data_IF_509854230126
#
_entry.id   IF_509854230126
#
_cell.length_a   1.000
_cell.length_b   1.000
_cell.length_c   1.000
_cell.angle_alpha   90.00
_cell.angle_beta   90.00
_cell.angle_gamma   90.00
#
_symmetry.space_group_name_H-M   'P 1'
#
loop_
_entity.id
_entity.type
_entity.pdbx_description
1 polymer ?
#
# COMPACT_ATOMS: atom_id res chain seq x y z
N UNK A 1 0.76 -17.53 39.58
CA UNK A 1 1.71 -16.44 39.26
C UNK A 1 3.03 -17.24 38.60
N UNK A 2 3.33 -17.57 37.38
CA UNK A 2 4.66 -18.13 36.62
C UNK A 2 5.29 -16.28 36.19
N UNK A 3 6.44 -15.93 36.80
CA UNK A 3 7.32 -14.82 36.34
C UNK A 3 7.62 -15.17 35.19
N UNK A 4 7.85 -14.54 34.10
CA UNK A 4 8.50 -14.84 32.90
C UNK A 4 10.01 -14.12 32.87
N UNK A 5 10.91 -14.87 32.69
CA UNK A 5 12.19 -14.49 33.15
C UNK A 5 12.54 -13.98 31.66
N UNK A 6 12.94 -12.24 31.57
CA UNK A 6 13.31 -11.72 30.79
C UNK A 6 14.87 -11.86 30.92
N UNK A 7 15.07 -12.28 29.72
CA UNK A 7 17.01 -12.43 29.42
C UNK A 7 16.83 -11.35 28.84
N UNK A 8 17.15 -10.43 28.50
CA UNK A 8 18.20 -9.10 27.98
C UNK A 8 19.51 -9.78 28.26
N UNK A 9 20.20 -10.08 26.49
CA UNK A 9 21.45 -9.98 26.65
C UNK A 9 21.93 -9.22 25.20
N UNK A 10 22.09 -7.54 26.48
CA UNK A 10 23.14 -6.85 25.50
C UNK A 10 24.59 -7.44 25.09
N UNK A 11 24.61 -8.03 23.72
CA UNK A 11 25.68 -8.24 23.03
C UNK A 11 26.06 -7.02 22.27
N UNK A 12 27.00 -6.38 22.51
CA UNK A 12 28.10 -5.08 21.24
C UNK A 12 29.00 -6.00 20.58
N UNK A 13 28.22 -5.70 19.41
CA UNK A 13 29.05 -5.81 18.25
C UNK A 13 29.42 -4.66 17.38
N UNK A 14 30.39 -4.46 18.15
CA UNK A 14 31.58 -2.92 16.83
C UNK A 14 31.64 -3.59 15.24
N UNK A 15 30.49 -3.44 14.57
CA UNK A 15 30.57 -3.20 13.07
C UNK A 15 30.69 -1.77 12.37
N UNK A 16 31.94 -1.17 11.99
CA UNK A 16 31.88 -0.11 11.40
C UNK A 16 31.37 -0.17 9.87
N UNK A 17 29.99 0.29 9.58
CA UNK A 17 29.66 0.45 8.56
C UNK A 17 29.62 2.15 8.50
N UNK A 18 30.43 2.94 7.88
CA UNK A 18 29.72 4.50 7.66
C UNK A 18 29.09 4.71 6.42
N UNK A 19 27.95 4.34 6.04
CA UNK A 19 26.62 5.37 5.66
C UNK A 19 26.80 6.49 5.84
N UNK A 20 26.69 7.80 5.07
CA UNK A 20 26.13 8.76 4.86
C UNK A 20 25.35 9.02 6.44
N UNK A 21 25.34 9.30 7.24
CA UNK A 21 25.03 9.87 8.93
C UNK A 21 24.88 11.49 8.42
N UNK A 22 23.26 11.51 7.96
CA UNK A 22 22.53 13.21 8.24
C UNK A 22 22.81 13.56 9.73
N UNK A 23 23.31 14.60 10.12
CA UNK A 23 23.11 15.59 11.38
C UNK A 23 22.16 15.09 12.13
N UNK A 24 21.22 14.28 11.84
CA UNK A 24 20.31 13.58 12.98
C UNK A 24 20.58 12.31 13.57
N UNK A 25 21.62 11.70 12.73
CA UNK A 25 21.40 10.13 13.42
C UNK A 25 22.91 10.18 14.31
N UNK A 26 23.44 11.25 14.72
CA UNK A 26 24.59 10.71 15.35
C UNK A 26 24.89 10.16 16.10
N UNK A 27 24.26 9.95 17.50
CA UNK A 27 24.22 9.32 18.43
C UNK A 27 23.03 7.67 18.53
N UNK A 28 23.64 6.56 18.42
CA UNK A 28 22.88 5.16 17.88
C UNK A 28 23.07 4.49 18.97
N UNK A 29 21.88 3.87 19.74
CA UNK A 29 22.08 3.09 20.11
C UNK A 29 21.05 1.65 19.86
N UNK A 30 21.63 0.29 19.60
CA UNK A 30 20.58 -0.79 19.17
C UNK A 30 19.90 -1.27 20.29
N UNK A 31 19.16 -2.34 19.36
CA UNK A 31 18.29 -3.28 20.68
C UNK A 31 17.62 -4.77 19.70
N UNK A 32 17.63 -5.23 20.41
CA UNK A 32 16.91 -6.75 20.42
C UNK A 32 15.79 -7.28 20.94
N UNK A 33 14.55 -7.69 20.73
CA UNK A 33 14.16 -8.26 21.22
C UNK A 33 13.38 -9.64 20.37
N UNK A 34 12.83 -10.56 21.72
CA UNK A 34 12.70 -12.21 21.16
C UNK A 34 12.09 -12.58 22.06
N UNK A 35 10.44 -13.04 21.43
CA UNK A 35 8.91 -13.66 21.77
C UNK A 35 8.65 -14.91 21.25
N UNK A 36 8.01 -15.23 22.05
CA UNK A 36 7.46 -16.60 21.47
C UNK A 36 5.79 -15.99 21.36
N UNK A 37 5.54 -16.22 21.09
CA UNK A 37 3.98 -15.69 19.97
C UNK A 37 2.98 -16.88 19.77
N UNK A 38 1.92 -16.80 19.78
CA UNK A 38 0.96 -18.13 18.59
C UNK A 38 1.03 -17.93 17.27
N UNK A 39 0.84 -19.04 16.58
CA UNK A 39 1.04 -18.39 14.99
C UNK A 39 -0.15 -17.49 14.33
N UNK A 40 -0.67 -17.23 15.20
CA UNK A 40 -1.83 -15.92 14.72
C UNK A 40 -2.19 -14.93 15.62
N UNK A 41 -1.19 -14.81 16.13
CA UNK A 41 -0.88 -13.52 17.04
C UNK A 41 -0.75 -12.10 16.71
N UNK A 42 -0.99 -11.22 17.32
CA UNK A 42 -1.03 -9.69 16.66
C UNK A 42 0.04 -8.98 17.29
N UNK A 43 0.47 -8.06 16.21
CA UNK A 43 1.25 -7.19 16.01
C UNK A 43 1.07 -5.88 16.12
N UNK A 44 1.53 -5.07 16.98
CA UNK A 44 1.34 -3.25 17.27
C UNK A 44 2.80 -2.85 16.61
N UNK A 45 2.79 -2.11 15.54
CA UNK A 45 4.73 -1.57 16.01
C UNK A 45 3.91 0.19 15.69
N UNK A 46 4.37 0.75 16.62
CA UNK A 46 4.40 2.47 16.77
C UNK A 46 5.73 3.28 16.27
N UNK A 47 6.14 4.08 15.63
CA UNK A 47 7.43 4.91 15.56
C UNK A 47 6.82 6.53 14.97
N UNK A 48 7.28 7.34 15.84
CA UNK A 48 6.99 8.72 15.09
C UNK A 48 7.97 9.28 14.45
N UNK A 49 9.48 8.90 13.94
CA UNK A 49 10.02 8.67 13.12
C UNK A 49 11.03 7.39 12.98
N UNK A 50 11.44 7.51 12.13
CA UNK A 50 12.05 5.65 11.56
C UNK A 50 11.06 5.04 11.17
N UNK A 51 11.50 3.79 9.96
CA UNK A 51 11.44 2.99 9.28
C UNK A 51 10.70 1.87 10.12
N UNK A 52 9.74 1.24 9.72
CA UNK A 52 9.18 0.12 9.92
C UNK A 52 9.13 -1.25 9.24
N UNK A 53 10.38 -2.14 9.06
CA UNK A 53 10.34 -3.30 8.37
C UNK A 53 9.95 -4.87 9.08
N UNK A 54 8.94 -5.07 7.88
CA UNK A 54 8.15 -6.56 9.25
C UNK A 54 8.15 -7.60 7.87
N UNK A 55 8.67 -8.94 8.30
CA UNK A 55 9.12 -10.01 7.44
C UNK A 55 8.20 -11.27 8.04
N UNK A 56 7.44 -12.15 7.37
CA UNK A 56 6.88 -13.10 8.20
C UNK A 56 7.92 -14.37 7.95
N UNK A 57 7.93 -15.39 8.66
CA UNK A 57 8.67 -16.42 9.03
C UNK A 57 7.96 -18.00 9.45
N UNK A 58 8.46 -18.98 9.61
CA UNK A 58 7.76 -19.85 9.76
C UNK A 58 7.85 -20.37 10.94
N UNK A 59 8.77 -19.00 12.02
CA UNK A 59 8.81 -19.91 13.52
C UNK A 59 7.21 -18.84 14.39
N UNK A 60 7.15 -19.64 15.14
CA UNK A 60 6.17 -19.51 16.60
C UNK A 60 7.20 -18.13 17.40
N UNK A 61 7.78 -17.10 16.48
CA UNK A 61 8.11 -16.26 17.97
C UNK A 61 8.17 -14.75 17.09
N UNK A 62 8.51 -13.67 17.53
CA UNK A 62 8.97 -12.71 16.95
C UNK A 62 10.08 -12.31 17.40
N UNK A 63 10.86 -11.52 16.68
CA UNK A 63 12.19 -11.07 16.63
C UNK A 63 11.82 -9.82 15.96
N UNK A 64 12.68 -8.94 17.10
CA UNK A 64 12.84 -7.65 16.59
C UNK A 64 14.08 -6.85 16.88
N UNK A 65 14.77 -6.62 15.94
CA UNK A 65 15.73 -5.82 15.84
C UNK A 65 15.75 -3.93 16.32
N UNK A 66 16.91 -3.34 16.52
CA UNK A 66 16.26 -2.22 15.85
C UNK A 66 17.31 -0.78 16.13
N UNK A 67 17.13 0.21 15.91
CA UNK A 67 18.02 1.32 16.50
C UNK A 67 17.37 2.35 16.78
N UNK A 68 17.56 3.15 18.07
CA UNK A 68 17.44 4.24 17.95
C UNK A 68 18.43 5.62 18.22
N UNK A 69 17.71 6.26 17.39
CA UNK A 69 18.75 7.57 16.61
C UNK A 69 18.37 8.76 17.72
N UNK A 70 19.15 10.26 17.73
CA UNK A 70 19.11 11.37 17.93
C UNK A 70 20.12 12.32 17.65
N UNK A 71 20.10 13.26 17.86
CA UNK A 71 21.03 14.44 17.57
C UNK A 71 21.65 15.08 18.70
N UNK A 72 21.20 14.13 20.07
CA UNK A 72 21.86 14.13 21.25
C UNK A 72 22.22 12.76 22.02
N UNK A 73 23.19 12.68 22.56
CA UNK A 73 23.18 11.52 23.44
C UNK A 73 22.07 11.43 24.20
N UNK A 74 21.77 13.04 25.15
CA UNK A 74 20.53 12.92 26.11
C UNK A 74 19.52 12.58 25.42
N UNK A 75 19.12 12.99 24.28
CA UNK A 75 17.93 12.47 23.64
C UNK A 75 17.84 11.33 23.70
N UNK A 76 18.79 10.46 22.77
CA UNK A 76 19.10 9.10 22.38
C UNK A 76 18.57 8.09 23.81
N UNK A 77 19.14 8.59 24.90
CA UNK A 77 18.78 7.69 26.29
C UNK A 77 17.52 8.09 26.75
N UNK A 78 16.77 9.37 26.68
CA UNK A 78 15.61 9.58 27.02
C UNK A 78 14.79 8.90 26.11
N UNK A 79 14.84 8.85 24.71
CA UNK A 79 13.88 7.97 23.99
C UNK A 79 13.98 6.15 24.58
N UNK A 80 12.80 6.02 24.91
CA UNK A 80 11.86 4.82 25.53
C UNK A 80 11.78 4.10 24.41
N UNK A 81 11.55 2.90 24.67
CA UNK A 81 10.88 1.59 23.53
C UNK A 81 10.31 0.71 24.58
N UNK A 82 8.71 0.94 24.71
CA UNK A 82 8.08 0.34 25.16
C UNK A 82 7.58 -0.97 24.73
N UNK A 83 7.80 -2.20 25.05
CA UNK A 83 7.24 -3.50 24.55
C UNK A 83 6.45 -4.27 25.85
N UNK A 84 5.42 -4.61 25.17
CA UNK A 84 4.49 -5.36 25.98
C UNK A 84 4.45 -6.72 25.03
N UNK A 85 4.42 -7.84 25.82
CA UNK A 85 4.36 -9.46 25.03
C UNK A 85 3.73 -9.93 25.92
N UNK A 86 2.62 -10.75 25.11
CA UNK A 86 2.17 -12.23 25.71
C UNK A 86 1.89 -12.91 24.38
N UNK A 87 1.44 -14.30 24.60
CA UNK A 87 1.46 -15.24 23.69
C UNK A 87 0.19 -14.69 22.40
N UNK A 88 -0.60 -13.90 22.91
CA UNK A 88 -1.24 -13.91 22.03
C UNK A 88 -1.59 -12.60 20.93
N UNK A 89 0.18 -11.61 21.81
CA UNK A 89 -0.12 -9.89 21.56
C UNK A 89 1.22 -9.84 21.35
N UNK A 90 2.20 -8.89 20.82
CA UNK A 90 3.34 -8.19 20.17
C UNK A 90 3.20 -6.90 20.28
N UNK A 91 2.97 -5.86 20.91
CA UNK A 91 3.03 -3.99 20.87
C UNK A 91 4.23 -3.39 21.23
N UNK A 92 4.75 -3.04 20.64
CA UNK A 92 6.20 -2.07 20.26
C UNK A 92 6.10 -0.64 20.14
N UNK A 93 6.27 -0.23 20.80
CA UNK A 93 6.42 1.34 20.62
C UNK A 93 7.85 2.51 21.14
N UNK A 94 7.53 3.32 19.94
CA UNK A 94 8.86 4.65 20.54
C UNK A 94 8.35 5.41 21.31
N UNK A 95 8.43 6.28 21.91
CA UNK A 95 7.74 6.83 23.05
C UNK A 95 9.12 7.86 23.17
N UNK A 96 8.41 9.00 22.79
CA UNK A 96 9.16 10.18 22.73
C UNK A 96 8.65 10.79 24.22
N UNK A 97 10.28 11.80 25.00
CA UNK A 97 10.52 12.61 26.44
C UNK A 97 9.01 13.52 26.11
N UNK A 98 8.66 13.89 27.30
CA UNK A 98 7.39 14.76 27.37
C UNK A 98 8.09 16.41 27.77
N UNK A 99 9.18 15.81 27.96
CA UNK A 99 9.76 17.59 28.21
C UNK A 99 10.73 17.67 27.23
N UNK A 100 10.80 17.15 26.51
CA UNK A 100 11.93 17.43 25.32
C UNK A 100 11.17 17.62 23.89
N UNK A 101 10.62 18.59 23.51
CA UNK A 101 10.19 19.36 21.99
C UNK A 101 11.62 19.17 21.00
N UNK A 102 12.46 19.68 21.27
CA UNK A 102 13.43 20.24 20.42
C UNK A 102 14.50 18.87 20.16
N UNK A 103 14.60 18.68 18.67
CA UNK A 103 15.58 17.76 18.54
C UNK A 103 14.97 16.79 17.50
N UNK A 104 16.19 16.30 16.76
CA UNK A 104 15.70 14.66 15.97
C UNK A 104 16.33 14.31 16.82
N UNK A 105 14.98 12.81 16.95
CA UNK A 105 15.06 11.52 17.05
C UNK A 105 13.89 10.79 16.88
N UNK A 106 14.52 9.11 16.33
CA UNK A 106 13.31 8.00 15.96
C UNK A 106 14.32 7.07 16.93
N UNK A 107 13.27 5.87 16.07
CA UNK A 107 13.36 4.37 16.24
C UNK A 107 13.30 3.47 14.70
N UNK A 108 13.79 2.48 14.41
CA UNK A 108 14.04 1.68 13.13
C UNK A 108 13.80 0.78 13.88
N UNK A 109 12.64 0.19 13.40
CA UNK A 109 12.22 -1.83 13.93
C UNK A 109 12.35 -2.36 12.61
N UNK A 110 12.88 -3.31 12.91
CA UNK A 110 12.95 -4.35 11.49
C UNK A 110 12.34 -6.23 12.35
N UNK A 111 11.36 -6.48 11.99
CA UNK A 111 10.85 -7.47 12.78
C UNK A 111 10.33 -8.59 12.44
N UNK A 112 10.91 -10.06 12.39
CA UNK A 112 10.36 -11.01 11.70
C UNK A 112 9.16 -11.15 12.81
N UNK A 113 8.47 -11.71 12.22
CA UNK A 113 6.83 -12.28 12.83
C UNK A 113 6.48 -13.53 12.01
N UNK A 114 5.84 -14.84 13.17
CA UNK A 114 4.85 -15.49 12.46
C UNK A 114 4.13 -15.35 11.19
N UNK A 115 4.34 -16.24 9.78
CA UNK A 115 3.89 -15.72 8.76
C UNK A 115 2.31 -15.75 8.96
N UNK A 116 1.98 -16.38 10.00
CA UNK A 116 0.15 -16.02 10.15
C UNK A 116 -0.43 -14.78 10.99
N UNK A 117 0.68 -13.96 11.56
CA UNK A 117 0.24 -12.91 12.47
C UNK A 117 -0.46 -12.00 11.91
N UNK A 118 -1.45 -11.07 12.40
CA UNK A 118 -2.06 -10.50 12.38
C UNK A 118 -1.47 -8.55 12.30
N UNK A 119 -1.13 -8.31 11.15
CA UNK A 119 -0.61 -6.59 11.63
C UNK A 119 -1.67 -5.86 11.74
N UNK A 120 -2.42 -5.83 13.25
CA UNK A 120 -3.40 -5.14 13.24
C UNK A 120 -3.25 -3.35 13.62
N UNK A 121 -2.03 -2.69 14.06
CA UNK A 121 -1.53 -1.08 13.74
C UNK A 121 -0.12 -1.29 13.59
N UNK A 122 -0.30 -1.03 12.61
CA UNK A 122 1.74 -0.74 12.04
C UNK A 122 1.99 0.52 11.65
N UNK A 123 2.36 1.16 12.21
CA UNK A 123 2.03 2.83 12.25
C UNK A 123 3.51 3.53 12.78
N UNK A 124 3.60 4.72 12.05
CA UNK A 124 4.64 5.65 12.03
C UNK A 124 4.65 7.03 11.25
N UNK A 125 4.88 8.63 11.68
CA UNK A 125 4.72 9.46 11.21
C UNK A 125 5.95 9.94 10.25
N UNK A 126 7.02 9.47 9.83
CA UNK A 126 7.83 10.25 9.32
C UNK A 126 8.87 8.86 8.97
N UNK A 127 8.45 8.15 8.11
CA UNK A 127 9.37 6.67 8.09
C UNK A 127 8.51 5.62 7.10
N UNK A 128 9.44 5.10 5.83
CA UNK A 128 8.84 4.29 5.32
C UNK A 128 8.53 2.60 6.35
N UNK A 129 6.80 2.14 5.95
CA UNK A 129 6.64 0.97 6.15
C UNK A 129 6.34 0.21 5.42
N UNK A 130 7.46 -0.82 5.67
CA UNK A 130 7.45 -2.39 4.45
C UNK A 130 7.22 -3.59 4.66
N UNK A 131 5.74 -4.45 4.72
CA UNK A 131 5.67 -5.86 5.06
C UNK A 131 6.09 -6.73 3.37
N UNK A 132 6.70 -7.78 4.17
CA UNK A 132 6.54 -8.64 3.17
C UNK A 132 6.51 -10.03 4.09
N UNK A 133 5.88 -11.00 2.98
CA UNK A 133 5.44 -12.69 3.11
C UNK A 133 4.45 -13.05 4.36
N UNK A 134 3.37 -12.10 4.97
CA UNK A 134 2.15 -12.32 5.85
C UNK A 134 1.31 -13.23 5.41
N UNK A 135 0.69 -13.81 5.85
CA UNK A 135 -0.46 -14.44 5.66
C UNK A 135 -1.33 -14.00 6.22
N UNK A 136 -1.61 -13.00 6.83
CA UNK A 136 -2.87 -12.13 7.48
C UNK A 136 -2.97 -11.14 6.95
N UNK A 137 -4.09 -10.53 7.33
CA UNK A 137 -4.82 -8.82 7.38
C UNK A 137 -3.54 -8.55 7.85
N UNK A 138 -3.46 -6.90 7.19
CA UNK A 138 -2.19 -6.25 7.51
C UNK A 138 -2.81 -4.87 7.49
N UNK A 139 -2.97 -3.88 8.68
CA UNK A 139 -3.23 -2.37 8.93
C UNK A 139 -2.20 -1.54 9.16
N UNK A 140 -1.92 -0.49 7.77
CA UNK A 140 -0.37 0.00 7.84
C UNK A 140 -0.82 1.48 7.63
N UNK A 141 -0.07 2.35 8.70
CA UNK A 141 -0.42 3.76 8.11
C UNK A 141 1.15 4.49 8.29
N UNK A 142 0.97 5.28 7.34
CA UNK A 142 2.17 6.60 7.36
C UNK A 142 1.27 7.42 7.29
N UNK A 143 2.25 8.97 7.68
CA UNK A 143 1.83 10.21 7.13
C UNK A 143 2.90 10.75 6.23
N UNK A 144 4.37 9.99 6.14
CA UNK A 144 5.38 11.11 5.22
C UNK A 144 6.02 10.31 4.42
N UNK A 145 6.03 8.75 5.23
CA UNK A 145 6.86 8.00 4.49
C UNK A 145 5.88 6.65 3.62
N UNK A 146 6.73 6.56 2.04
CA UNK A 146 5.73 5.32 1.49
C UNK A 146 5.46 4.09 2.24
N UNK A 147 4.32 3.46 1.58
CA UNK A 147 4.30 2.07 2.46
C UNK A 147 4.51 0.74 1.15
N UNK A 148 5.27 0.27 1.37
CA UNK A 148 5.87 -1.15 0.43
C UNK A 148 4.95 -2.27 1.25
N UNK A 149 3.99 -3.14 0.45
CA UNK A 149 3.48 -4.22 0.99
C UNK A 149 3.59 -5.42 -0.33
N UNK A 150 4.54 -6.67 -0.24
CA UNK A 150 4.84 -7.75 -1.43
C UNK A 150 4.34 -8.91 -0.25
N UNK A 151 3.40 -9.98 -0.71
CA UNK A 151 2.92 -10.85 -0.89
C UNK A 151 2.42 -11.20 0.23
N UNK A 152 1.50 -10.55 0.25
CA UNK A 152 0.35 -10.71 1.34
C UNK A 152 -1.18 -11.51 1.45
N UNK A 153 -1.40 -12.62 1.96
CA UNK A 153 -2.34 -13.44 1.85
C UNK A 153 -4.14 -12.90 2.40
N UNK A 154 -3.91 -12.03 3.51
CA UNK A 154 -5.22 -11.48 4.10
C UNK A 154 -5.39 -9.71 2.94
N UNK A 155 -6.04 -9.56 3.90
CA UNK A 155 -6.67 -7.92 2.99
C UNK A 155 -5.70 -6.97 3.45
N UNK A 156 -5.66 -6.14 3.23
CA UNK A 156 -4.66 -4.71 3.45
C UNK A 156 -5.15 -3.96 3.09
N UNK A 157 -4.74 -2.72 4.45
CA UNK A 157 -5.21 -1.29 4.59
C UNK A 157 -4.15 -0.70 4.40
N UNK A 158 -3.95 -0.03 3.82
CA UNK A 158 -2.63 1.08 3.49
C UNK A 158 -2.86 2.47 3.23
N UNK A 159 -2.31 3.00 4.23
CA UNK A 159 -2.31 4.88 4.41
C UNK A 159 -1.47 5.77 4.99
N UNK A 160 -1.22 6.65 3.65
CA UNK A 160 -0.22 7.35 3.96
C UNK A 160 -0.86 8.73 3.52
N UNK A 161 -0.28 9.71 4.27
CA UNK A 161 -0.99 11.16 3.32
C UNK A 161 0.61 11.80 2.22
N UNK A 162 1.38 11.85 2.16
CA UNK A 162 2.50 12.35 1.41
C UNK A 162 3.64 10.95 0.81
N UNK A 163 3.60 9.64 1.40
CA UNK A 163 4.28 8.97 0.15
C UNK A 163 3.47 8.30 -0.85
N UNK A 164 4.09 7.60 -1.13
CA UNK A 164 3.80 6.41 -2.32
C UNK A 164 2.80 5.66 -1.31
N UNK A 165 1.85 4.42 -2.21
CA UNK A 165 1.79 3.19 -1.90
C UNK A 165 2.22 2.40 -2.82
N UNK A 166 2.94 1.17 -2.50
CA UNK A 166 3.10 0.16 -3.79
C UNK A 166 2.50 -1.56 -2.65
N UNK A 167 1.87 -1.97 -3.72
CA UNK A 167 1.42 -3.31 -3.36
C UNK A 167 1.08 -4.30 -4.55
N UNK A 168 1.93 -5.40 -4.04
CA UNK A 168 2.62 -6.30 -5.00
C UNK A 168 2.30 -7.74 -4.34
N UNK A 169 1.16 -8.53 -5.06
CA UNK A 169 0.78 -10.26 -4.76
C UNK A 169 -0.27 -10.11 -3.79
N UNK A 170 -1.31 -9.49 -3.65
CA UNK A 170 -2.05 -9.51 -2.43
C UNK A 170 -3.27 -10.26 -2.94
N UNK A 171 -3.29 -11.40 -2.21
CA UNK A 171 -4.62 -12.43 -2.44
C UNK A 171 -5.84 -12.07 -1.72
N UNK A 172 -5.83 -11.16 -0.51
CA UNK A 172 -7.30 -10.30 -0.13
C UNK A 172 -7.37 -9.23 -0.87
N UNK A 173 -8.46 -8.72 -0.20
CA UNK A 173 -8.62 -7.46 -0.35
C UNK A 173 -7.31 -6.38 -0.33
N UNK A 174 -7.31 -5.28 -1.23
CA UNK A 174 -6.69 -3.83 -0.73
C UNK A 174 -7.23 -2.69 -0.64
N UNK A 175 -7.05 -2.19 0.02
CA UNK A 175 -7.48 -0.62 0.65
C UNK A 175 -5.99 0.16 0.66
N UNK A 176 -5.58 1.11 -0.83
CA UNK A 176 -4.57 1.78 -0.73
C UNK A 176 -5.42 3.25 -1.14
N UNK A 177 -4.82 4.04 -0.22
CA UNK A 177 -4.83 5.30 0.37
C UNK A 177 -3.74 6.61 0.73
N UNK A 178 -3.95 7.65 -0.39
CA UNK A 178 -2.90 8.46 -0.27
C UNK A 178 -3.18 9.52 -0.63
N UNK A 179 -2.78 11.31 0.10
CA UNK A 179 -2.89 12.43 -0.62
C UNK A 179 -2.47 12.68 -1.76
N UNK A 180 -1.02 12.78 -2.19
CA UNK A 180 -0.22 13.35 -2.39
C UNK A 180 0.72 12.71 -3.18
N UNK A 181 1.05 10.92 -2.92
CA UNK A 181 1.51 10.15 -3.61
C UNK A 181 1.18 9.16 -4.55
N UNK A 182 1.76 8.59 -5.36
CA UNK A 182 1.46 7.57 -6.46
C UNK A 182 0.96 6.43 -5.43
N UNK A 183 0.17 5.59 -6.24
CA UNK A 183 -0.53 4.63 -5.90
C UNK A 183 -0.05 3.38 -6.91
N UNK A 184 0.45 2.43 -6.88
CA UNK A 184 1.01 1.32 -7.48
C UNK A 184 0.57 -0.12 -6.86
N UNK A 185 -0.22 -0.37 -7.95
CA UNK A 185 -0.90 -1.82 -7.18
C UNK A 185 -0.49 -3.22 -8.24
N UNK A 186 0.12 -4.63 -8.08
CA UNK A 186 0.24 -5.17 -8.71
C UNK A 186 -0.57 -6.74 -8.52
N UNK A 187 -1.22 -7.32 -8.83
CA UNK A 187 -1.93 -8.78 -8.58
C UNK A 187 -2.64 -8.72 -7.36
N UNK A 188 -3.77 -7.90 -7.67
CA UNK A 188 -4.32 -7.72 -6.31
C UNK A 188 -5.59 -9.19 -7.00
N UNK A 189 -6.12 -10.11 -6.18
CA UNK A 189 -6.90 -10.70 -5.92
C UNK A 189 -8.19 -10.82 -5.44
N UNK A 190 -7.97 -10.11 -4.54
CA UNK A 190 -9.50 -9.77 -4.01
C UNK A 190 -9.77 -8.33 -4.65
N UNK A 191 -10.63 -7.25 -3.58
CA UNK A 191 -11.35 -6.27 -4.08
C UNK A 191 -10.39 -5.34 -4.40
N UNK A 192 -10.11 -4.25 -4.78
CA UNK A 192 -8.95 -3.16 -5.42
C UNK A 192 -9.62 -1.72 -4.69
N UNK A 193 -9.67 -1.44 -3.82
CA UNK A 193 -9.90 0.48 -4.08
C UNK A 193 -8.57 1.06 -4.01
N UNK A 194 -8.51 1.94 -4.82
CA UNK A 194 -7.26 2.80 -4.40
C UNK A 194 -7.50 4.03 -4.96
N UNK A 195 -7.01 5.16 -4.03
CA UNK A 195 -7.80 6.50 -4.13
C UNK A 195 -6.54 7.20 -3.46
N UNK A 196 -6.11 8.42 -4.45
CA UNK A 196 -4.74 9.48 -4.22
C UNK A 196 -5.74 10.59 -4.48
N UNK A 197 -5.37 12.39 -4.15
CA UNK A 197 -5.94 13.36 -5.01
C UNK A 197 -4.65 13.99 -6.22
N UNK A 198 -3.76 14.07 -5.44
CA UNK A 198 -2.80 14.53 -6.17
C UNK A 198 -1.54 14.04 -7.43
N UNK A 199 -1.72 12.68 -7.43
CA UNK A 199 -1.05 11.60 -8.31
C UNK A 199 -1.84 10.79 -9.24
N UNK A 200 -0.82 9.83 -9.85
CA UNK A 200 -1.34 8.69 -10.44
C UNK A 200 -1.74 7.47 -9.72
N UNK A 201 -2.67 6.81 -10.38
CA UNK A 201 -2.84 5.53 -9.81
C UNK A 201 -2.51 4.72 -11.55
N UNK A 202 -1.32 3.53 -10.70
CA UNK A 202 -1.57 2.80 -11.73
C UNK A 202 -1.52 1.32 -10.86
N UNK A 203 -2.61 0.32 -11.89
CA UNK A 203 -3.00 -0.88 -11.78
C UNK A 203 -2.81 -2.04 -12.97
N UNK A 204 -2.46 -3.06 -12.31
CA UNK A 204 -1.78 -4.16 -13.55
C UNK A 204 -2.51 -5.28 -12.28
N UNK A 205 -3.53 -6.37 -13.02
CA UNK A 205 -4.04 -7.45 -12.63
C UNK A 205 -3.99 -8.34 -13.93
N UNK A 206 -3.32 -9.05 -13.39
CA UNK A 206 -2.78 -10.49 -14.76
C UNK A 206 -3.83 -11.06 -14.31
N UNK A 207 -4.92 -11.53 -13.19
CA UNK A 207 -5.92 -11.88 -13.37
C UNK A 207 -6.89 -10.91 -12.93
N UNK A 208 -8.32 -10.50 -13.62
CA UNK A 208 -9.38 -9.90 -13.09
C UNK A 208 -9.56 -10.41 -11.93
N UNK A 209 -10.05 -9.87 -11.00
CA UNK A 209 -10.70 -9.94 -9.82
C UNK A 209 -12.39 -10.49 -10.34
N UNK A 210 -12.68 -10.92 -9.57
CA UNK A 210 -14.40 -11.16 -9.34
C UNK A 210 -14.89 -10.21 -8.50
N UNK A 211 -14.19 -9.39 -7.72
CA UNK A 211 -14.99 -8.33 -6.63
C UNK A 211 -14.65 -6.98 -7.51
N UNK A 212 -14.96 -6.13 -7.16
CA UNK A 212 -15.05 -4.48 -7.56
C UNK A 212 -13.68 -3.99 -7.80
N UNK A 213 -13.44 -3.77 -8.55
CA UNK A 213 -12.39 -2.58 -8.57
C UNK A 213 -12.28 -1.02 -8.71
N UNK A 214 -12.20 -0.12 -7.85
CA UNK A 214 -12.33 1.07 -8.10
C UNK A 214 -11.06 1.95 -8.03
N UNK A 215 -10.80 3.00 -8.80
CA UNK A 215 -9.73 3.42 -8.73
C UNK A 215 -10.16 5.48 -8.82
N UNK A 216 -9.71 5.89 -7.74
CA UNK A 216 -10.20 7.56 -7.69
C UNK A 216 -9.00 8.09 -7.35
N UNK A 217 -8.66 9.35 -8.47
CA UNK A 217 -7.87 10.27 -8.47
C UNK A 217 -8.57 11.75 -8.80
N UNK A 218 -7.64 12.97 -8.34
CA UNK A 218 -8.25 14.01 -8.55
C UNK A 218 -7.59 15.04 -9.75
N UNK A 219 -6.71 14.40 -9.48
CA UNK A 219 -5.75 15.36 -10.76
C UNK A 219 -4.32 14.62 -11.24
N UNK A 220 -3.94 13.54 -10.78
CA UNK A 220 -3.73 12.30 -11.63
C UNK A 220 -4.20 11.51 -12.63
N UNK A 221 -3.78 10.60 -13.18
CA UNK A 221 -3.97 9.78 -14.09
C UNK A 221 -4.67 8.51 -13.77
N UNK A 222 -5.36 7.71 -14.08
CA UNK A 222 -5.56 5.98 -14.21
C UNK A 222 -5.12 5.49 -15.17
N UNK A 223 -4.30 4.54 -15.10
CA UNK A 223 -3.72 3.36 -15.96
C UNK A 223 -4.13 2.02 -15.35
N UNK A 224 -5.41 1.48 -15.94
CA UNK A 224 -5.21 -0.03 -15.44
C UNK A 224 -5.15 -0.74 -16.70
N UNK A 225 -4.44 -2.13 -16.09
CA UNK A 225 -3.98 -3.20 -17.14
C UNK A 225 -4.88 -4.16 -16.72
N UNK A 226 -5.58 -5.04 -17.25
CA UNK A 226 -6.04 -6.40 -17.10
C UNK A 226 -5.36 -7.20 -17.99
N UNK A 227 -4.80 -8.67 -17.13
CA UNK A 227 -4.37 -9.57 -18.14
C UNK A 227 -5.57 -10.59 -18.54
N UNK A 228 -6.75 -10.23 -17.76
CA UNK A 228 -7.76 -11.74 -18.08
C UNK A 228 -9.12 -10.54 -18.55
N UNK A 229 -10.11 -11.32 -19.01
CA UNK A 229 -11.49 -10.94 -19.08
C UNK A 229 -11.75 -10.14 -17.71
N UNK A 230 -12.64 -9.23 -17.69
CA UNK A 230 -12.68 -8.72 -16.34
C UNK A 230 -14.41 -9.92 -16.08
N UNK A 231 -14.02 -9.89 -14.28
CA UNK A 231 -15.08 -10.72 -13.95
C UNK A 231 -16.11 -10.04 -13.14
N UNK A 232 -15.31 -9.06 -12.20
CA UNK A 232 -16.11 -7.93 -11.32
C UNK A 232 -16.40 -6.68 -11.98
N UNK A 233 -16.85 -6.04 -11.45
CA UNK A 233 -17.50 -5.03 -11.71
C UNK A 233 -15.92 -3.58 -11.53
N UNK A 234 -15.75 -2.52 -12.71
CA UNK A 234 -14.67 -1.72 -12.77
C UNK A 234 -15.03 0.15 -12.64
N UNK A 235 -14.81 0.94 -11.53
CA UNK A 235 -14.69 2.03 -11.64
C UNK A 235 -13.30 2.64 -11.69
N UNK A 236 -13.85 3.42 -12.23
CA UNK A 236 -12.44 4.57 -12.55
C UNK A 236 -12.54 6.01 -13.13
N UNK A 237 -12.31 6.75 -11.66
CA UNK A 237 -12.22 8.04 -11.54
C UNK A 237 -11.57 9.07 -11.76
N UNK A 238 -11.17 10.01 -12.40
CA UNK A 238 -10.48 11.10 -11.63
C UNK A 238 -11.13 12.56 -12.32
N UNK A 239 -10.21 13.52 -12.31
CA UNK A 239 -11.19 14.97 -12.23
C UNK A 239 -10.28 15.78 -13.49
N UNK A 240 -8.75 15.79 -13.55
CA UNK A 240 -8.09 16.91 -14.50
C UNK A 240 -7.38 15.81 -14.76
N UNK A 241 -7.14 14.29 -15.41
CA UNK A 241 -6.48 13.60 -16.43
C UNK A 241 -6.95 13.00 -16.87
N UNK A 242 -6.32 12.03 -17.85
CA UNK A 242 -6.61 11.01 -18.76
C UNK A 242 -6.84 9.60 -17.79
N UNK A 243 -7.61 8.49 -18.25
CA UNK A 243 -8.17 7.31 -18.11
C UNK A 243 -7.44 6.19 -18.90
N UNK A 244 -6.35 5.51 -18.68
CA UNK A 244 -6.19 4.48 -19.75
C UNK A 244 -6.66 3.01 -19.32
N UNK A 245 -7.09 2.80 -20.11
CA UNK A 245 -7.89 0.81 -19.39
C UNK A 245 -6.99 0.09 -20.64
N UNK A 246 -6.80 -0.65 -20.08
CA UNK A 246 -6.24 -2.18 -21.17
C UNK A 246 -7.01 -3.34 -21.15
N UNK A 247 -7.39 -3.89 -21.96
CA UNK A 247 -8.05 -5.25 -21.51
C UNK A 247 -7.69 -6.11 -22.64
N UNK A 248 -7.53 -7.33 -22.36
CA UNK A 248 -7.21 -8.52 -23.54
C UNK A 248 -8.74 -8.60 -24.45
N UNK A 249 -8.33 -9.23 -25.69
CA UNK A 249 -8.83 -9.18 -26.78
C UNK A 249 -10.10 -9.61 -27.09
N UNK A 250 -10.48 -10.29 -25.97
CA UNK A 250 -11.54 -11.27 -25.96
C UNK A 250 -12.44 -10.79 -24.50
N UNK A 251 -11.84 -9.53 -24.05
CA UNK A 251 -13.14 -8.78 -22.96
C UNK A 251 -14.40 -8.26 -23.63
N UNK A 252 -14.76 -9.19 -22.36
CA UNK A 252 -16.92 -8.70 -22.72
C UNK A 252 -16.46 -8.07 -21.46
N UNK A 253 -17.98 -7.10 -21.55
CA UNK A 253 -18.38 -5.96 -20.43
C UNK A 253 -19.20 -5.12 -21.02
N UNK A 254 -19.95 -4.36 -20.29
CA UNK A 254 -20.78 -2.86 -20.46
C UNK A 254 -20.37 -2.08 -20.18
N UNK A 255 -19.72 -1.54 -21.29
CA UNK A 255 -19.03 -0.23 -20.89
C UNK A 255 -19.78 1.11 -20.80
N UNK A 256 -19.46 2.13 -19.66
CA UNK A 256 -19.80 3.45 -19.37
C UNK A 256 -18.58 4.11 -19.66
N UNK A 257 -18.43 5.41 -20.31
CA UNK A 257 -17.72 5.66 -20.32
C UNK A 257 -18.18 7.71 -20.60
N UNK A 258 -17.56 8.29 -19.68
CA UNK A 258 -18.01 10.04 -19.80
C UNK A 258 -16.94 11.07 -19.70
N UNK A 259 -17.05 11.54 -20.55
CA UNK A 259 -15.96 13.46 -20.34
C UNK A 259 -16.25 14.27 -20.40
N UNK A 260 -16.14 15.41 -19.57
CA UNK A 260 -16.88 16.69 -19.96
C UNK A 260 -15.96 17.58 -21.31
N UNK A 261 -14.95 17.05 -21.27
CA UNK A 261 -13.86 18.07 -21.94
C UNK A 261 -12.61 17.50 -22.45
N UNK A 262 -12.66 16.31 -22.73
CA UNK A 262 -11.63 15.41 -23.57
C UNK A 262 -12.57 15.06 -24.33
N UNK A 263 -12.21 13.36 -24.92
CA UNK A 263 -12.54 12.67 -25.94
C UNK A 263 -12.72 11.00 -25.36
N UNK A 264 -13.60 10.16 -25.70
CA UNK A 264 -13.48 8.97 -25.63
C UNK A 264 -12.85 8.44 -26.85
N UNK A 265 -11.62 7.16 -26.80
CA UNK A 265 -11.46 6.66 -27.82
C UNK A 265 -11.59 4.81 -27.27
N UNK A 266 -11.88 4.07 -28.31
CA UNK A 266 -12.00 2.77 -27.89
C UNK A 266 -11.44 1.94 -29.17
N UNK A 267 -9.91 0.88 -28.96
CA UNK A 267 -10.02 -0.09 -30.23
C UNK A 267 -11.05 -1.51 -29.94
N UNK A 268 -11.89 -1.50 -29.24
CA UNK A 268 -13.47 -2.44 -29.20
C UNK A 268 -14.10 -1.46 -30.18
N UNK A 269 -14.98 -2.55 -30.59
CA UNK A 269 -16.35 -2.60 -31.16
C UNK A 269 -17.63 -2.02 -30.02
N UNK A 270 -18.18 -0.89 -29.75
CA UNK A 270 -18.92 -1.18 -28.73
C UNK A 270 -20.24 -0.70 -29.38
N UNK A 271 -20.89 -2.10 -29.08
CA UNK A 271 -22.16 -1.94 -30.12
C UNK A 271 -23.01 -0.30 -29.23
N UNK A 272 -23.22 0.69 -29.76
CA UNK A 272 -24.22 1.60 -29.16
C UNK A 272 -25.00 1.94 -30.19
N UNK A 273 -26.07 1.80 -29.92
CA UNK A 273 -27.67 3.12 -30.57
C UNK A 273 -26.97 4.32 -31.36
N UNK A 274 -26.69 4.41 -32.69
CA UNK A 274 -27.16 5.38 -33.42
C UNK A 274 -26.04 6.66 -33.75
N UNK A 275 -24.94 6.24 -33.81
CA UNK A 275 -23.57 7.37 -34.03
C UNK A 275 -23.34 6.99 -35.75
N UNK A 276 -23.05 7.99 -35.93
CA UNK A 276 -22.26 8.57 -37.19
C UNK A 276 -21.12 8.52 -37.40
N UNK A 277 -20.41 7.98 -37.91
CA UNK A 277 -18.73 8.27 -38.17
C UNK A 277 -17.56 9.56 -37.77
N UNK A 278 -18.41 10.55 -37.85
CA UNK A 278 -17.81 12.07 -37.20
C UNK A 278 -18.33 11.86 -36.00
N UNK A 279 -19.21 11.60 -35.34
CA UNK A 279 -19.30 11.62 -33.85
C UNK A 279 -18.53 10.78 -33.44
N UNK A 280 -17.84 9.78 -33.69
CA UNK A 280 -16.98 8.76 -33.23
C UNK A 280 -15.44 9.40 -32.80
N UNK A 281 -15.03 10.49 -33.40
CA UNK A 281 -13.81 11.58 -33.26
C UNK A 281 -14.11 12.38 -31.72
N UNK A 282 -14.86 13.00 -31.36
CA UNK A 282 -15.15 14.07 -30.43
C UNK A 282 -16.20 13.47 -29.33
N UNK A 283 -16.21 12.17 -29.06
CA UNK A 283 -17.33 11.24 -28.43
C UNK A 283 -16.52 11.59 -26.75
N UNK A 284 -17.93 12.17 -26.25
CA UNK A 284 -18.08 12.21 -24.55
C UNK A 284 -18.52 11.95 -23.77
N UNK A 285 -19.47 11.30 -24.35
CA UNK A 285 -20.48 9.53 -23.96
C UNK A 285 -19.94 8.78 -24.63
N UNK A 286 -19.89 7.26 -23.86
CA UNK A 286 -19.98 6.08 -25.08
C UNK A 286 -20.46 5.10 -23.56
N UNK A 287 -21.17 4.95 -24.36
CA UNK A 287 -22.59 3.44 -23.35
C UNK A 287 -22.86 2.35 -24.69
N UNK A 288 -22.46 1.35 -24.07
CA UNK A 288 -22.70 0.19 -25.12
C UNK A 288 -21.88 -1.31 -24.57
N UNK A 289 -21.82 -2.32 -25.05
CA UNK A 289 -21.35 -3.56 -25.10
C UNK A 289 -20.10 -3.95 -25.56
N UNK A 290 -19.29 -4.40 -25.19
CA UNK A 290 -17.77 -4.72 -25.74
C UNK A 290 -18.08 -6.14 -25.89
N UNK A 291 -18.35 -6.99 -27.14
CA UNK A 291 -17.95 -8.48 -27.03
C UNK A 291 -19.74 -8.95 -26.70
N UNK A 292 -19.73 -10.02 -25.97
CA UNK A 292 -21.14 -10.17 -25.37
C UNK A 292 -21.59 -9.45 -24.34
N UNK A 293 -21.19 -8.68 -23.87
CA UNK A 293 -21.55 -8.15 -22.19
C UNK A 293 -20.77 -8.66 -21.53
N UNK A 294 -21.12 -8.02 -19.99
CA UNK A 294 -20.82 -8.64 -18.81
C UNK A 294 -20.51 -7.74 -17.80
N UNK A 295 -19.81 -7.65 -16.81
CA UNK A 295 -19.44 -6.48 -15.89
C UNK A 295 -19.48 -5.09 -16.34
N UNK A 296 -19.84 -4.32 -15.20
CA UNK A 296 -19.85 -2.80 -15.69
C UNK A 296 -18.61 -2.42 -15.29
N UNK A 297 -17.93 -1.50 -16.67
CA UNK A 297 -16.96 -0.91 -16.26
C UNK A 297 -17.37 1.28 -16.58
N UNK A 298 -17.07 1.54 -15.78
CA UNK A 298 -17.41 2.86 -15.31
C UNK A 298 -16.17 3.75 -15.72
N UNK A 299 -15.91 4.58 -16.43
CA UNK A 299 -14.84 5.34 -16.76
C UNK A 299 -15.05 7.04 -16.78
N UNK A 300 -14.92 7.95 -15.89
CA UNK A 300 -15.40 9.12 -16.02
C UNK A 300 -14.30 9.88 -15.60
N UNK A 301 -14.33 11.35 -16.64
CA UNK A 301 -13.29 12.26 -16.16
C UNK A 301 -13.83 13.58 -16.09
N UNK A 302 -13.32 14.63 -15.81
CA UNK A 302 -13.91 15.99 -16.45
C UNK A 302 -13.01 16.66 -17.21
N UNK A 303 -11.75 16.67 -17.11
CA UNK A 303 -10.75 17.94 -18.26
C UNK A 303 -9.75 16.62 -18.69
N UNK A 304 -10.32 15.50 -19.01
CA UNK A 304 -9.13 13.97 -19.70
C UNK A 304 -9.77 13.13 -20.77
N UNK A 305 -8.62 12.77 -21.44
CA UNK A 305 -9.23 12.02 -22.39
C UNK A 305 -9.60 10.21 -21.78
N UNK A 306 -10.57 9.25 -22.31
CA UNK A 306 -10.22 8.01 -21.78
C UNK A 306 -10.20 7.12 -23.18
N UNK A 307 -9.35 6.56 -22.84
CA UNK A 307 -8.65 5.19 -23.61
C UNK A 307 -8.95 3.68 -23.41
N UNK A 308 -9.70 3.26 -24.60
CA UNK A 308 -9.83 1.84 -24.14
C UNK A 308 -9.32 0.99 -25.26
N UNK A 309 -8.15 0.44 -24.58
CA UNK A 309 -6.79 0.11 -25.67
C UNK A 309 -6.92 -1.79 -25.72
N UNK A 310 -6.60 -2.09 -26.68
CA UNK A 310 -6.80 -3.69 -26.81
C UNK A 310 -5.23 -3.78 -26.91
N UNK A 311 -5.09 -5.23 -25.62
CA UNK A 311 -4.20 -5.73 -25.66
C UNK A 311 -3.15 -5.59 -23.93
N UNK A 312 -2.56 -6.56 -23.33
CA UNK A 312 -1.95 -6.70 -22.21
C UNK A 312 -0.86 -5.97 -22.23
N UNK A 313 -1.09 -4.74 -21.74
CA UNK A 313 0.52 -3.99 -21.82
C UNK A 313 1.56 -4.77 -20.85
N UNK A 314 2.30 -5.83 -21.81
CA UNK A 314 3.51 -6.19 -21.23
C UNK A 314 4.45 -5.32 -21.29
#
# INVERSE_FOLDING_TARGET
>A
MRTALVVAAAISLAGCEFGDLGPSDRYQSDFHYTFEMQPTGRIDAESFNGSIEISGWDQNKVEITGTKYASTEALRDALKIDVHNTPEMVEIRAVRPSYERTGNMGARFTMHVPRKAMLDRITTSNGPVKVRDVGSAAHLKSSNGPIDVTNVSGDVDAHTSNGSVEADTIRGAATLKTSNGRIHAEDVSGALEAETSNNSITARLDTAPAATTKLVTSNGSIDLTLGSAPKGDIRAETRNNSIKLHLPADAAAHLVADTSNGSISSDFSVASRGDSDEEKKHRKHMDGLIGAGGPTIELSTSNGSIHILKGSGI
#
